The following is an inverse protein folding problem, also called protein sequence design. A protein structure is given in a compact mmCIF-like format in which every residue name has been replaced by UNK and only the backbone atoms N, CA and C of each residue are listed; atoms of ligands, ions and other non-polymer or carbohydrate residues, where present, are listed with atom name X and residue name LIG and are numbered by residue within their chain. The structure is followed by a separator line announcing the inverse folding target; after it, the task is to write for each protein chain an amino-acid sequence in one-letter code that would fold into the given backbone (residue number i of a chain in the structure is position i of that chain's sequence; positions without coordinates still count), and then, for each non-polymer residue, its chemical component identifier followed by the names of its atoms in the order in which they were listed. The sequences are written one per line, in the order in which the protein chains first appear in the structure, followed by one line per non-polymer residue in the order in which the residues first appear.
data_IF_400971475698
#
_entry.id   IF_400971475698
#
_cell.length_a   1.000
_cell.length_b   1.000
_cell.length_c   1.000
_cell.angle_alpha   90.00
_cell.angle_beta   90.00
_cell.angle_gamma   90.00
#
_symmetry.space_group_name_H-M   'P 1'
#
loop_
_entity.id
_entity.type
_entity.pdbx_description
1 polymer ?
#
# COMPACT_ATOMS: atom_id res chain seq x y z
N UNK A 1 19.10 2.61 11.77
CA UNK A 1 18.65 2.63 10.05
C UNK A 1 17.25 2.61 9.94
N UNK A 2 16.78 3.39 9.53
CA UNK A 2 15.32 3.71 9.19
C UNK A 2 14.88 3.08 7.62
N UNK A 3 14.12 2.24 8.21
CA UNK A 3 13.43 1.77 6.58
C UNK A 3 11.90 1.76 6.97
N UNK A 4 11.39 2.44 5.67
CA UNK A 4 9.85 2.58 5.14
C UNK A 4 9.26 2.13 4.36
N UNK A 5 8.51 1.22 4.63
CA UNK A 5 7.90 0.52 3.75
C UNK A 5 6.24 1.54 3.27
N UNK A 6 5.98 1.74 2.19
CA UNK A 6 4.97 2.62 1.49
C UNK A 6 4.10 1.36 0.85
N UNK A 7 2.65 1.42 1.18
CA UNK A 7 1.68 0.65 0.77
C UNK A 7 0.90 1.64 0.09
N UNK A 8 1.19 1.74 -1.29
CA UNK A 8 0.37 2.74 -2.32
C UNK A 8 -1.02 1.96 -2.82
N UNK A 9 -1.82 2.44 -2.93
CA UNK A 9 -3.02 2.08 -3.40
C UNK A 9 -3.35 2.81 -4.75
N UNK A 10 -3.40 2.08 -5.85
CA UNK A 10 -3.87 3.18 -7.14
C UNK A 10 -5.10 2.88 -7.35
N UNK A 11 -6.19 4.49 -7.33
CA UNK A 11 -7.27 3.54 -7.80
C UNK A 11 -7.51 3.89 -8.85
N UNK A 12 -8.79 3.39 -9.57
CA UNK A 12 -9.36 3.04 -10.52
C UNK A 12 -10.24 4.43 -11.11
N UNK A 13 -10.72 5.75 -10.33
CA UNK A 13 -11.25 6.78 -10.25
C UNK A 13 -10.69 7.86 -11.16
N UNK A 14 -9.25 7.62 -11.12
CA UNK A 14 -8.59 8.79 -11.50
C UNK A 14 -8.21 10.37 -10.20
N UNK A 15 -8.71 9.29 -9.00
CA UNK A 15 -8.16 10.26 -7.92
C UNK A 15 -6.70 9.77 -7.61
N UNK A 16 -5.93 11.01 -6.76
CA UNK A 16 -4.49 10.70 -6.53
C UNK A 16 -4.70 9.08 -5.61
N UNK A 17 -3.19 8.94 -5.69
CA UNK A 17 -3.09 7.11 -5.18
C UNK A 17 -2.88 7.98 -3.32
N UNK A 18 -3.43 6.96 -2.85
CA UNK A 18 -3.33 7.14 -1.49
C UNK A 18 -2.21 6.18 -1.14
N UNK A 19 -1.13 6.75 -0.07
CA UNK A 19 -0.03 5.84 0.37
C UNK A 19 0.02 6.28 2.04
N UNK A 20 0.43 4.83 2.33
CA UNK A 20 0.31 4.39 3.86
C UNK A 20 1.52 4.24 4.38
N UNK A 21 2.87 4.32 5.45
CA UNK A 21 3.71 4.06 6.02
C UNK A 21 3.37 3.08 6.86
N UNK A 22 4.77 2.19 6.81
CA UNK A 22 4.59 0.96 7.32
C UNK A 22 6.46 0.79 8.05
N UNK A 23 6.12 0.86 9.25
CA UNK A 23 7.72 0.42 9.45
C UNK A 23 8.42 -1.06 9.89
N UNK A 24 7.92 -1.65 9.21
CA UNK A 24 8.42 -3.11 8.78
C UNK A 24 7.62 -3.88 7.52
N UNK A 25 8.13 -4.35 6.80
CA UNK A 25 7.61 -5.24 5.68
C UNK A 25 6.44 -6.23 6.30
N UNK A 26 6.27 -6.72 7.03
CA UNK A 26 5.25 -7.76 7.72
C UNK A 26 4.01 -6.82 8.06
N UNK A 27 4.47 -5.62 8.22
CA UNK A 27 3.06 -4.86 8.91
C UNK A 27 2.34 -4.37 7.19
N UNK A 28 3.24 -4.07 6.34
CA UNK A 28 2.99 -3.59 4.78
C UNK A 28 2.54 -4.52 4.24
N UNK A 29 2.89 -5.79 4.55
CA UNK A 29 2.24 -6.88 3.68
C UNK A 29 0.77 -7.19 4.56
N UNK A 30 0.39 -7.30 5.81
CA UNK A 30 -0.85 -7.45 6.14
C UNK A 30 -1.27 -6.62 5.86
N UNK A 31 -1.24 -5.05 6.05
CA UNK A 31 -2.38 -4.16 5.72
C UNK A 31 -3.04 -4.64 4.82
N UNK A 32 -1.63 -4.56 3.43
CA UNK A 32 -1.99 -5.09 2.22
C UNK A 32 -2.70 -6.20 1.55
N UNK A 33 -2.70 -7.43 2.89
CA UNK A 33 -4.13 -8.18 2.26
C UNK A 33 -5.06 -7.68 2.56
N UNK A 34 -5.26 -7.17 4.11
CA UNK A 34 -6.78 -6.48 4.71
C UNK A 34 -7.41 -6.23 2.89
N UNK A 35 -6.90 -5.24 2.08
CA UNK A 35 -7.71 -4.35 0.94
C UNK A 35 -7.61 -5.56 -0.21
N UNK A 36 -6.69 -6.43 0.25
CA UNK A 36 -6.60 -7.18 -1.14
C UNK A 36 -8.30 -8.45 -1.28
N UNK A 37 -8.76 -8.40 -0.47
CA UNK A 37 -9.86 -9.17 -0.02
C UNK A 37 -11.52 -8.39 -0.45
N UNK A 38 -10.65 -7.14 -0.69
CA UNK A 38 -12.36 -5.53 -0.68
C UNK A 38 -12.83 -5.83 -1.84
N UNK A 39 -14.28 -6.45 -2.42
CA UNK A 39 -14.11 -6.42 -3.35
C UNK A 39 -14.88 -5.20 -4.06
N UNK A 40 -14.32 -4.00 -3.63
CA UNK A 40 -15.29 -2.84 -4.06
C UNK A 40 -14.76 -2.01 -5.45
N UNK A 41 -13.54 -2.74 -5.47
CA UNK A 41 -13.30 -2.65 -6.94
C UNK A 41 -12.81 -0.98 -7.51
N UNK A 42 -12.16 -0.64 -5.99
CA UNK A 42 -12.01 0.99 -6.18
C UNK A 42 -10.14 0.94 -6.37
N UNK A 43 -9.77 0.08 -6.29
CA UNK A 43 -8.66 0.14 -6.38
C UNK A 43 -8.09 -1.12 -8.10
N UNK A 44 -6.94 -0.38 -8.53
CA UNK A 44 -6.78 -0.78 -9.73
C UNK A 44 -5.70 -1.79 -8.97
N UNK A 45 -4.86 -1.16 -8.43
CA UNK A 45 -3.48 -2.40 -7.71
C UNK A 45 -2.86 -1.78 -6.71
N UNK A 46 -2.14 -2.72 -5.89
CA UNK A 46 -1.80 -1.97 -4.15
C UNK A 46 -0.03 -2.44 -4.92
N UNK A 47 0.69 -1.64 -4.22
CA UNK A 47 1.92 -1.84 -4.30
C UNK A 47 2.68 -1.54 -3.02
N UNK A 48 4.21 -2.30 -2.90
CA UNK A 48 4.72 -2.02 -1.41
C UNK A 48 5.91 -1.58 -2.30
N UNK A 49 6.51 -0.65 -1.69
CA UNK A 49 8.02 0.16 -1.90
C UNK A 49 8.34 -0.07 -0.71
N UNK A 50 9.64 -0.51 -1.05
CA UNK A 50 10.42 -0.06 0.15
C UNK A 50 11.81 1.36 -0.06
N UNK A 51 11.70 2.48 1.10
CA UNK A 51 12.10 3.41 0.82
C UNK A 51 13.20 3.67 1.64
N UNK A 52 14.86 3.38 1.41
CA UNK A 52 15.61 3.57 2.37
C UNK A 52 16.25 4.48 2.45
N UNK A 53 16.36 5.23 3.13
CA UNK A 53 17.23 6.61 4.01
C UNK A 53 18.50 6.13 4.37
#
# INVERSE_FOLDING_TARGET
MNELWIVRFVRKDGKPDEEYYYRSLAEAEYHKSLFLDDDSGLYERIEIINDKH
#
